data_IF_031348525141
#
_entry.id   IF_031348525141
#
_cell.length_a   1.000
_cell.length_b   1.000
_cell.length_c   1.000
_cell.angle_alpha   90.00
_cell.angle_beta   90.00
_cell.angle_gamma   90.00
#
_symmetry.space_group_name_H-M   'P 1'
#
loop_
_entity.id
_entity.type
_entity.pdbx_description
1 polymer ?
#
# COMPACT_ATOMS: atom_id res chain seq x y z
N UNK A 1 -21.96 -52.74 5.95
CA UNK A 1 -21.34 -52.17 4.24
C UNK A 1 -22.40 -50.90 4.02
N UNK A 2 -22.75 -50.39 4.82
CA UNK A 2 -23.46 -49.17 5.11
C UNK A 2 -22.64 -47.73 5.69
N UNK A 3 -21.86 -48.29 6.70
CA UNK A 3 -21.26 -47.39 7.70
C UNK A 3 -19.59 -46.74 6.45
N UNK A 4 -19.38 -47.45 5.97
CA UNK A 4 -18.03 -47.17 5.46
C UNK A 4 -18.46 -46.05 4.37
N UNK A 5 -19.42 -46.37 3.79
CA UNK A 5 -19.45 -45.31 2.69
C UNK A 5 -19.64 -43.85 3.05
N UNK A 6 -20.52 -43.73 4.18
CA UNK A 6 -20.68 -42.31 4.75
C UNK A 6 -19.86 -41.52 5.24
N UNK A 7 -18.66 -42.39 6.37
CA UNK A 7 -17.28 -41.64 6.22
C UNK A 7 -16.43 -41.59 5.31
N UNK A 8 -16.82 -42.16 4.35
CA UNK A 8 -16.37 -41.41 2.80
C UNK A 8 -16.85 -39.98 1.86
N UNK A 9 -17.66 -40.37 2.20
CA UNK A 9 -18.25 -39.43 1.71
C UNK A 9 -18.31 -37.91 2.39
N UNK A 10 -18.44 -37.89 3.93
CA UNK A 10 -18.26 -36.86 4.72
C UNK A 10 -16.59 -35.99 4.46
N UNK A 11 -15.66 -37.06 4.07
CA UNK A 11 -13.96 -36.79 4.14
C UNK A 11 -14.15 -36.53 2.91
N UNK A 12 -15.20 -37.02 1.69
CA UNK A 12 -15.01 -35.92 0.70
C UNK A 12 -15.63 -34.66 0.67
N UNK A 13 -16.39 -34.63 1.43
CA UNK A 13 -17.07 -32.91 1.80
C UNK A 13 -15.90 -32.13 1.99
N UNK A 14 -15.57 -32.32 3.35
CA UNK A 14 -15.08 -31.81 4.39
C UNK A 14 -13.40 -31.69 3.26
N UNK A 15 -13.36 -32.57 2.44
CA UNK A 15 -11.89 -32.28 1.85
C UNK A 15 -12.03 -31.03 0.72
N UNK A 16 -13.49 -30.75 -0.16
CA UNK A 16 -14.20 -30.04 -0.91
C UNK A 16 -14.28 -28.49 -0.56
N UNK A 17 -14.87 -28.46 0.64
CA UNK A 17 -14.93 -26.94 1.63
C UNK A 17 -13.06 -26.49 1.79
N UNK A 18 -12.03 -27.03 1.96
CA UNK A 18 -11.16 -26.79 2.21
C UNK A 18 -10.40 -25.81 1.08
N UNK A 19 -11.10 -25.95 -0.14
CA UNK A 19 -10.19 -25.07 -1.63
C UNK A 19 -10.32 -24.27 -1.84
N UNK A 20 -11.80 -23.38 -0.91
CA UNK A 20 -12.51 -22.31 -1.45
C UNK A 20 -11.98 -21.31 -0.41
N UNK A 21 -10.57 -20.81 -0.27
CA UNK A 21 -10.43 -20.05 0.63
C UNK A 21 -10.31 -18.76 -0.60
N UNK A 22 -11.10 -18.58 -0.87
CA UNK A 22 -11.57 -16.96 -2.23
C UNK A 22 -10.28 -16.59 -1.55
N UNK A 23 -9.22 -15.83 -1.82
CA UNK A 23 -8.74 -14.87 -1.44
C UNK A 23 -9.54 -13.71 -1.99
N UNK A 24 -10.05 -12.41 -1.60
CA UNK A 24 -10.38 -11.69 -2.22
C UNK A 24 -9.77 -10.96 -3.00
N UNK A 25 -9.10 -11.24 -4.06
CA UNK A 25 -8.39 -10.27 -4.59
C UNK A 25 -8.89 -8.73 -5.22
N UNK A 26 -8.34 -8.19 -4.72
CA UNK A 26 -8.88 -6.56 -4.75
C UNK A 26 -8.63 -6.99 -6.79
N UNK A 27 -9.69 -5.82 -7.12
CA UNK A 27 -9.68 -5.79 -8.53
C UNK A 27 -8.60 -4.62 -8.60
N UNK A 28 -7.99 -4.60 -9.95
CA UNK A 28 -7.12 -3.40 -10.76
C UNK A 28 -8.34 -2.39 -10.51
N UNK A 29 -8.21 -1.15 -10.33
CA UNK A 29 -8.89 -0.01 -10.57
C UNK A 29 -8.04 0.94 -11.54
N UNK A 30 -8.40 2.03 -12.49
CA UNK A 30 -7.65 2.51 -13.32
C UNK A 30 -8.56 4.12 -12.37
N UNK A 31 -7.12 4.92 -12.40
CA UNK A 31 -7.27 6.19 -12.33
C UNK A 31 -6.62 7.16 -12.97
N UNK A 32 -6.91 8.79 -13.21
CA UNK A 32 -6.77 9.34 -14.19
C UNK A 32 -5.36 10.53 -14.11
N UNK A 33 -4.36 10.45 -14.41
CA UNK A 33 -3.20 11.63 -13.67
C UNK A 33 -2.97 12.42 -14.69
N UNK A 34 -3.52 13.40 -14.71
CA UNK A 34 -3.52 14.79 -16.33
C UNK A 34 -3.84 13.04 -17.34
N UNK A 35 -3.27 13.39 -18.60
CA UNK A 35 -3.46 12.55 -19.66
C UNK A 35 -3.41 11.27 -20.00
N UNK A 36 -2.66 10.70 -18.68
CA UNK A 36 -2.38 9.31 -18.49
C UNK A 36 -3.71 8.31 -17.36
N UNK A 37 -3.65 7.38 -18.24
CA UNK A 37 -4.54 6.11 -16.94
C UNK A 37 -3.85 5.76 -16.93
N UNK A 38 -3.97 5.17 -15.42
CA UNK A 38 -3.22 4.50 -15.10
C UNK A 38 -3.57 3.14 -13.91
N UNK A 39 -2.98 2.06 -14.03
CA UNK A 39 -4.14 0.66 -13.25
C UNK A 39 -3.33 1.07 -11.85
N UNK A 40 -4.21 0.81 -10.58
CA UNK A 40 -3.79 0.84 -9.24
C UNK A 40 -4.29 -0.69 -8.67
N UNK A 41 -3.47 -1.56 -8.04
CA UNK A 41 -3.72 -2.39 -7.49
C UNK A 41 -3.69 -2.01 -5.65
N UNK A 42 -4.25 -2.96 -4.95
CA UNK A 42 -4.03 -2.73 -3.21
C UNK A 42 -3.46 -4.32 -3.08
N UNK A 43 -2.32 -4.26 -2.24
CA UNK A 43 -1.67 -5.77 -1.82
C UNK A 43 -2.73 -6.30 -1.12
N UNK A 44 -3.02 -7.91 -1.57
CA UNK A 44 -3.73 -8.62 -0.61
C UNK A 44 -3.62 -8.48 1.08
N UNK A 45 -4.79 -8.31 1.08
CA UNK A 45 -5.22 -8.35 2.84
C UNK A 45 -5.68 -6.53 3.25
N UNK A 46 -6.00 -6.07 1.88
CA UNK A 46 -5.87 -4.24 1.79
C UNK A 46 -6.65 -4.10 1.03
N UNK A 47 -7.50 -3.15 0.99
CA UNK A 47 -8.91 -2.60 0.17
C UNK A 47 -8.26 -1.07 0.08
N UNK A 48 -8.46 -0.28 -1.17
CA UNK A 48 -8.65 0.74 -1.16
C UNK A 48 -9.94 1.53 -0.62
N UNK A 49 -9.61 2.32 0.64
CA UNK A 49 -10.63 3.22 1.13
C UNK A 49 -11.60 4.24 0.55
N UNK A 50 -11.24 4.59 -0.79
CA UNK A 50 -12.09 5.59 -1.16
C UNK A 50 -13.34 4.92 -1.70
N UNK A 51 -13.76 3.73 -2.08
CA UNK A 51 -14.95 3.24 -2.71
C UNK A 51 -15.93 3.54 -1.70
N UNK A 52 -15.57 3.69 -0.19
CA UNK A 52 -17.01 4.00 0.90
C UNK A 52 -16.85 5.16 0.94
N UNK A 53 -17.06 6.28 -0.26
CA UNK A 53 -17.73 7.33 -0.02
C UNK A 53 -17.44 8.16 1.28
N UNK A 54 -16.74 7.38 2.28
CA UNK A 54 -16.86 8.14 3.60
C UNK A 54 -15.81 9.14 3.52
N UNK A 55 -16.25 10.56 4.01
CA UNK A 55 -15.83 11.85 4.48
C UNK A 55 -14.55 11.76 5.42
N UNK A 56 -14.82 10.61 6.57
CA UNK A 56 -14.13 10.57 7.79
C UNK A 56 -12.56 9.83 7.11
N UNK A 57 -12.51 8.69 6.36
CA UNK A 57 -11.45 8.10 5.94
C UNK A 57 -10.63 8.87 4.41
N UNK A 58 -11.10 9.78 4.05
CA UNK A 58 -10.91 10.83 3.48
C UNK A 58 -9.96 11.80 3.73
N UNK A 59 -10.72 12.61 5.19
CA UNK A 59 -9.59 13.11 5.90
C UNK A 59 -8.38 12.39 6.82
N UNK A 60 -8.67 11.28 7.13
CA UNK A 60 -7.80 10.39 7.07
C UNK A 60 -6.37 10.18 6.13
N UNK A 61 -7.15 9.97 5.14
CA UNK A 61 -5.93 10.00 4.00
C UNK A 61 -5.23 10.88 3.92
N UNK A 62 -5.79 12.78 3.84
CA UNK A 62 -5.43 13.80 3.36
C UNK A 62 -4.29 14.07 4.85
N UNK A 63 -4.56 13.34 5.79
CA UNK A 63 -3.67 13.77 7.06
C UNK A 63 -2.46 12.93 7.04
N UNK A 64 -2.31 12.03 6.10
CA UNK A 64 -1.19 11.49 5.51
C UNK A 64 -0.05 11.73 4.72
N UNK A 65 -0.75 12.78 4.17
CA UNK A 65 0.01 13.29 3.10
C UNK A 65 0.09 14.80 3.08
N UNK A 66 1.23 15.54 2.18
CA UNK A 66 0.94 16.92 1.96
C UNK A 66 -0.16 17.25 1.05
N UNK A 67 -1.18 18.63 1.63
CA UNK A 67 -1.96 19.19 0.48
C UNK A 67 -1.39 19.22 -0.63
N UNK A 68 -0.06 19.41 -1.11
CA UNK A 68 0.58 19.40 -2.46
C UNK A 68 0.37 18.07 -3.38
N UNK A 69 -0.34 17.24 -2.34
CA UNK A 69 -0.10 16.08 -2.96
C UNK A 69 -2.23 15.57 -3.62
N UNK A 70 -2.10 14.73 -4.40
CA UNK A 70 -3.23 14.16 -4.84
C UNK A 70 -3.18 12.83 -4.35
N UNK A 71 -4.16 12.06 -3.69
CA UNK A 71 -4.46 11.12 -3.49
C UNK A 71 -5.07 10.15 -4.49
N UNK A 72 -4.01 9.26 -4.77
CA UNK A 72 -5.00 8.28 -6.23
C UNK A 72 -5.19 6.98 -5.57
N UNK A 73 -5.26 6.85 -4.11
CA UNK A 73 -5.66 5.30 -3.59
C UNK A 73 -5.05 5.68 -1.87
N UNK A 74 -5.80 4.91 -1.09
CA UNK A 74 -5.36 4.81 0.58
C UNK A 74 -6.27 3.81 0.91
N UNK A 75 -5.03 2.61 0.79
CA UNK A 75 -5.82 1.24 1.36
C UNK A 75 -5.43 0.94 2.77
N UNK A 76 -6.24 0.18 3.51
CA UNK A 76 -6.30 0.20 4.81
C UNK A 76 -6.36 -1.30 4.66
N UNK A 77 -6.42 -2.26 6.14
CA UNK A 77 -6.38 -3.63 6.08
C UNK A 77 -8.08 -4.28 5.75
N UNK A 78 -8.10 -5.23 5.37
CA UNK A 78 -9.32 -5.38 5.28
C UNK A 78 -9.90 -5.53 6.99
N UNK A 79 -9.31 -5.74 7.88
CA UNK A 79 -9.86 -6.10 9.26
C UNK A 79 -9.60 -4.71 9.54
N UNK A 80 -9.43 -3.31 9.58
CA UNK A 80 -9.34 -2.60 9.98
C UNK A 80 -10.73 -1.66 9.35
N UNK A 81 -10.74 -1.84 7.70
CA UNK A 81 -11.86 -1.61 7.22
C UNK A 81 -13.34 -1.87 7.26
N UNK A 82 -13.08 -3.33 8.04
CA UNK A 82 -14.70 -4.26 8.44
C UNK A 82 -14.69 -3.57 9.91
N UNK A 83 -13.47 -3.24 10.54
CA UNK A 83 -13.97 -1.92 12.22
C UNK A 83 -14.31 -0.83 11.60
N UNK A 84 -14.13 -0.38 10.87
CA UNK A 84 -14.75 0.88 10.02
C UNK A 84 -16.19 0.92 9.51
N UNK A 85 -16.54 -0.30 9.04
CA UNK A 85 -17.64 -0.12 8.42
C UNK A 85 -18.97 -0.91 9.75
N UNK A 86 -18.41 -1.26 10.91
CA UNK A 86 -19.06 -1.62 11.80
C UNK A 86 -19.51 -0.77 13.09
N UNK A 87 -18.65 0.68 12.68
CA UNK A 87 -18.76 1.68 13.71
C UNK A 87 -17.89 1.66 14.84
N UNK A 88 -16.62 0.49 14.99
CA UNK A 88 -15.36 0.35 15.50
C UNK A 88 -14.46 1.17 15.12
N UNK A 89 -13.93 1.35 16.24
CA UNK A 89 -12.33 2.24 15.89
C UNK A 89 -11.20 1.44 15.24
N UNK A 90 -11.15 1.62 13.85
CA UNK A 90 -9.62 1.03 13.28
C UNK A 90 -8.47 1.15 14.26
N UNK A 91 -7.72 0.21 14.09
CA UNK A 91 -6.11 0.67 14.62
C UNK A 91 -4.88 1.22 14.07
N UNK A 92 -5.25 1.33 12.31
CA UNK A 92 -4.39 1.83 11.28
C UNK A 92 -3.14 1.09 11.56
N UNK A 93 -2.49 -0.19 12.29
CA UNK A 93 -1.11 -0.54 12.36
C UNK A 93 -0.60 -0.76 11.17
N UNK A 94 -0.95 -0.88 9.88
CA UNK A 94 -0.69 -1.02 8.50
C UNK A 94 -1.50 -0.36 7.74
N UNK A 95 -1.17 0.77 6.49
CA UNK A 95 -1.65 1.45 5.21
C UNK A 95 -0.98 1.63 4.33
N UNK A 96 -1.18 1.60 3.61
CA UNK A 96 -0.71 2.26 1.70
C UNK A 96 -1.58 3.20 1.64
N UNK A 97 -0.28 4.00 1.22
CA UNK A 97 -0.59 4.87 -0.19
C UNK A 97 -0.19 5.55 -1.00
N UNK A 98 -1.09 5.62 -2.23
CA UNK A 98 -0.54 6.06 -3.38
C UNK A 98 -0.68 7.68 -3.81
N UNK A 99 -0.19 8.78 -3.91
CA UNK A 99 0.21 9.80 -4.42
C UNK A 99 1.39 10.28 -5.74
N UNK A 100 0.25 11.68 -6.31
CA UNK A 100 1.07 12.09 -7.31
C UNK A 100 1.34 13.52 -7.02
N UNK A 101 2.06 14.28 -6.90
CA UNK A 101 2.73 15.61 -6.87
C UNK A 101 1.42 16.32 -7.39
N UNK A 102 0.55 17.45 -7.14
CA UNK A 102 -0.32 18.11 -8.36
C UNK A 102 0.22 18.78 -9.48
N UNK A 103 1.37 19.65 -8.58
CA UNK A 103 1.90 20.32 -9.69
C UNK A 103 2.77 19.82 -10.63
N UNK A 104 2.92 18.30 -10.59
CA UNK A 104 3.87 17.23 -11.92
C UNK A 104 2.57 16.60 -12.40
N UNK A 105 1.14 17.17 -12.12
CA UNK A 105 -0.19 15.79 -12.42
C UNK A 105 -0.14 15.60 -13.67
N UNK A 106 0.11 17.17 -14.68
CA UNK A 106 -0.22 17.47 -16.11
C UNK A 106 1.17 16.93 -16.95
N UNK A 107 2.26 17.03 -16.30
CA UNK A 107 3.49 17.01 -17.30
C UNK A 107 4.10 15.71 -17.14
N UNK A 108 4.51 15.41 -18.59
CA UNK A 108 4.95 14.37 -19.06
C UNK A 108 6.70 14.38 -17.99
N UNK A 109 6.69 13.27 -17.72
CA UNK A 109 7.86 13.20 -16.48
C UNK A 109 9.10 12.21 -17.63
N UNK A 110 10.30 13.20 -17.98
CA UNK A 110 11.24 12.09 -18.81
C UNK A 110 11.97 12.31 -17.57
N UNK A 111 12.97 10.82 -18.36
CA UNK A 111 13.63 10.00 -17.47
C UNK A 111 14.92 10.60 -16.69
N UNK A 112 15.31 11.61 -17.39
CA UNK A 112 15.98 12.77 -16.37
C UNK A 112 15.72 13.51 -15.71
N UNK A 113 14.37 14.42 -15.77
CA UNK A 113 13.65 14.85 -14.70
C UNK A 113 13.42 13.91 -13.57
N UNK A 114 12.95 12.57 -13.64
CA UNK A 114 12.74 11.48 -12.60
C UNK A 114 14.24 11.15 -12.16
N UNK A 115 15.24 11.52 -12.81
CA UNK A 115 16.76 11.01 -11.71
C UNK A 115 17.02 12.13 -11.08
N UNK A 116 16.02 13.48 -11.31
CA UNK A 116 16.55 14.85 -10.60
C UNK A 116 15.53 14.50 -9.15
N UNK A 117 14.11 13.86 -9.40
CA UNK A 117 12.61 13.63 -8.28
C UNK A 117 13.84 12.77 -7.58
N UNK A 118 14.44 11.73 -8.14
CA UNK A 118 15.18 10.69 -7.07
C UNK A 118 16.39 10.83 -6.51
N UNK A 119 17.21 12.11 -7.05
CA UNK A 119 18.30 12.44 -6.13
C UNK A 119 18.07 13.42 -5.33
N UNK A 120 16.96 14.24 -5.58
CA UNK A 120 16.28 14.88 -4.06
C UNK A 120 15.56 13.73 -3.05
N UNK A 121 14.81 12.97 -3.50
CA UNK A 121 14.21 12.11 -2.65
C UNK A 121 15.00 10.95 -1.70
N UNK A 122 16.06 10.75 -2.38
CA UNK A 122 17.68 10.31 -1.92
C UNK A 122 18.12 11.17 -0.27
N UNK A 123 17.99 12.76 -0.71
CA UNK A 123 18.66 13.53 0.28
C UNK A 123 18.00 13.74 1.21
N UNK A 124 16.36 13.69 1.15
CA UNK A 124 15.60 13.58 1.95
C UNK A 124 15.40 12.63 2.83
N UNK A 125 15.80 11.50 1.95
CA UNK A 125 15.76 10.22 3.06
C UNK A 125 16.47 9.82 4.33
N UNK A 126 17.77 10.47 3.72
CA UNK A 126 18.92 10.54 4.72
C UNK A 126 19.87 9.59 5.01
N UNK A 127 20.77 9.50 5.67
CA UNK A 127 21.98 8.29 5.38
C UNK A 127 21.58 7.06 6.39
N UNK A 128 20.55 7.13 7.20
CA UNK A 128 19.85 6.14 8.13
C UNK A 128 18.85 5.54 7.51
N UNK A 129 18.39 5.81 5.94
CA UNK A 129 17.72 5.16 4.93
C UNK A 129 18.25 3.64 4.74
N UNK A 130 17.40 2.82 4.24
CA UNK A 130 17.69 1.75 3.25
C UNK A 130 17.29 1.23 2.59
N UNK A 131 18.45 1.58 1.38
CA UNK A 131 17.58 1.29 -0.34
C UNK A 131 16.99 0.09 -0.16
N UNK A 132 15.69 0.04 -0.86
CA UNK A 132 15.48 -1.42 -1.38
C UNK A 132 15.36 -1.76 -2.87
N UNK A 133 15.45 -0.86 -3.40
CA UNK A 133 15.24 -0.77 -4.74
C UNK A 133 15.83 0.46 -5.60
N UNK A 134 16.57 0.45 -6.38
CA UNK A 134 16.95 1.38 -7.52
C UNK A 134 17.28 0.73 -9.00
N UNK A 135 16.49 1.58 -9.94
CA UNK A 135 16.69 1.05 -11.32
C UNK A 135 15.91 3.08 -11.87
N UNK A 136 16.13 2.64 -13.41
CA UNK A 136 15.64 3.50 -14.14
C UNK A 136 13.90 4.45 -14.06
N UNK A 137 13.24 3.54 -13.48
CA UNK A 137 11.98 3.79 -13.15
C UNK A 137 11.11 3.55 -11.91
N UNK A 138 12.12 3.36 -10.88
CA UNK A 138 11.35 3.04 -9.26
C UNK A 138 12.93 2.92 -8.63
N UNK A 139 12.58 4.05 -7.54
CA UNK A 139 13.83 4.29 -6.42
C UNK A 139 12.61 4.32 -5.18
N UNK A 140 12.89 3.22 -4.44
CA UNK A 140 12.88 3.08 -3.08
C UNK A 140 13.87 2.64 -1.73
N UNK A 141 13.36 3.22 -0.33
CA UNK A 141 13.88 3.40 0.23
C UNK A 141 13.31 2.82 1.74
N UNK A 142 13.55 2.33 2.51
CA UNK A 142 12.97 1.92 4.15
C UNK A 142 13.41 3.21 5.06
N UNK A 143 12.63 3.66 5.59
CA UNK A 143 12.65 4.72 6.79
C UNK A 143 11.94 3.88 7.82
N UNK A 144 12.90 5.02 9.10
CA UNK A 144 12.38 4.23 10.53
C UNK A 144 12.17 5.61 10.98
N UNK A 145 11.44 5.98 11.87
CA UNK A 145 11.08 6.86 12.58
C UNK A 145 10.39 6.46 14.22
N UNK A 146 10.56 7.63 15.26
CA UNK A 146 9.40 7.51 16.30
C UNK A 146 8.48 8.43 16.09
N UNK A 147 7.18 7.59 16.26
CA UNK A 147 6.55 9.13 16.01
C UNK A 147 5.52 9.41 17.67
N UNK A 148 5.06 10.05 17.76
CA UNK A 148 4.70 10.55 19.40
C UNK A 148 3.43 9.70 19.54
N UNK A 149 2.96 9.42 20.85
CA UNK A 149 2.01 8.64 21.18
C UNK A 149 0.51 9.03 20.57
N UNK A 150 -0.02 8.13 19.93
CA UNK A 150 -1.57 9.14 19.76
C UNK A 150 -2.54 9.24 20.54
N UNK A 151 -1.75 8.72 22.50
CA UNK A 151 -2.56 9.67 23.83
C UNK A 151 -1.57 10.10 24.28
N UNK A 152 -1.94 11.00 25.28
CA UNK A 152 -1.65 11.69 26.29
C UNK A 152 -0.58 10.98 27.18
N UNK A 153 0.69 10.83 27.56
CA UNK A 153 1.11 9.99 28.54
C UNK A 153 1.96 8.17 28.09
N UNK A 154 1.28 8.04 26.46
CA UNK A 154 1.41 6.98 26.21
C UNK A 154 2.88 6.69 25.84
N UNK A 155 3.52 5.91 25.27
CA UNK A 155 5.02 5.78 24.76
C UNK A 155 5.25 6.02 23.46
N UNK A 156 6.34 6.57 23.06
CA UNK A 156 6.29 7.02 21.75
C UNK A 156 6.17 5.40 20.52
N UNK A 157 5.40 5.81 19.76
CA UNK A 157 5.89 3.91 19.02
C UNK A 157 6.77 4.38 17.84
N UNK A 158 7.50 3.32 17.22
CA UNK A 158 8.42 3.05 15.83
C UNK A 158 7.63 2.64 15.45
N UNK A 159 7.86 3.41 14.02
CA UNK A 159 7.46 3.12 12.69
C UNK A 159 8.70 2.92 11.76
N UNK A 160 8.33 1.43 11.09
CA UNK A 160 8.63 1.39 9.44
C UNK A 160 7.69 2.47 8.55
N UNK A 161 8.51 2.82 7.93
CA UNK A 161 7.54 3.23 6.26
C UNK A 161 8.61 3.01 5.02
N UNK A 162 8.14 2.49 3.93
CA UNK A 162 9.23 2.68 2.34
C UNK A 162 8.34 3.13 1.70
N UNK A 163 9.32 4.40 1.37
CA UNK A 163 9.02 5.22 0.27
C UNK A 163 9.85 5.01 -1.20
N UNK A 164 8.48 5.28 -2.06
CA UNK A 164 9.10 4.24 -3.11
C UNK A 164 8.57 5.82 -4.29
N UNK A 165 9.26 6.23 -5.16
CA UNK A 165 8.92 6.69 -6.13
C UNK A 165 8.88 6.13 -7.35
N UNK A 166 8.07 6.33 -8.39
CA UNK A 166 7.86 5.21 -9.46
C UNK A 166 7.77 6.17 -10.95
N UNK A 167 8.07 5.67 -11.95
CA UNK A 167 8.21 6.47 -13.18
C UNK A 167 7.01 5.47 -14.08
N UNK A 168 5.61 5.61 -14.45
CA UNK A 168 4.61 4.99 -14.81
C UNK A 168 4.15 6.17 -16.25
N UNK A 169 4.14 5.30 -16.78
CA UNK A 169 3.90 5.56 -18.09
C UNK A 169 3.95 7.27 -18.04
N UNK A 170 4.94 7.85 -17.58
CA UNK A 170 5.37 9.21 -17.83
C UNK A 170 4.91 10.32 -16.80
N UNK A 171 4.38 9.52 -15.75
CA UNK A 171 4.05 10.13 -14.55
C UNK A 171 5.14 10.02 -13.29
N UNK A 172 4.53 10.80 -12.45
CA UNK A 172 5.63 10.31 -11.07
C UNK A 172 4.78 9.95 -10.39
N UNK A 173 4.14 8.69 -9.79
CA UNK A 173 4.11 8.32 -8.54
C UNK A 173 4.83 8.51 -6.60
N UNK A 174 4.22 8.70 -5.68
CA UNK A 174 5.17 8.19 -4.56
C UNK A 174 4.09 7.53 -3.75
N UNK A 175 4.44 6.26 -3.80
CA UNK A 175 3.97 5.56 -3.09
C UNK A 175 4.64 5.04 -1.23
N UNK A 176 3.58 5.32 -0.21
CA UNK A 176 4.14 5.09 0.68
C UNK A 176 3.73 3.53 1.37
N UNK A 177 4.21 2.33 2.21
CA UNK A 177 3.89 1.71 2.56
C UNK A 177 4.11 1.97 4.45
N UNK A 178 3.31 1.51 5.25
CA UNK A 178 3.38 2.06 7.05
C UNK A 178 3.06 0.94 7.32
N UNK A 179 4.30 0.61 8.53
CA UNK A 179 3.80 -0.26 9.55
C UNK A 179 4.12 0.48 10.55
N UNK A 180 3.53 -0.33 12.05
CA UNK A 180 3.65 -0.25 13.48
C UNK A 180 5.17 -1.31 13.41
N UNK A 181 6.15 -1.04 14.12
CA UNK A 181 7.01 -1.43 14.38
C UNK A 181 7.02 -2.48 15.87
N UNK A 182 6.71 -3.60 15.98
CA UNK A 182 6.32 -4.35 17.34
C UNK A 182 7.22 -5.33 17.29
N UNK A 183 8.13 -6.38 15.90
CA UNK A 183 9.03 -7.34 16.20
C UNK A 183 9.60 -6.96 14.43
N UNK A 184 10.99 -7.78 14.27
CA UNK A 184 11.74 -8.18 13.22
C UNK A 184 11.24 -8.13 12.04
N UNK A 185 9.67 -9.19 12.16
CA UNK A 185 8.93 -9.66 11.22
C UNK A 185 8.31 -8.63 10.35
N UNK A 186 7.93 -7.65 11.09
CA UNK A 186 7.68 -6.11 10.35
C UNK A 186 7.77 -5.41 9.48
N UNK A 187 9.30 -5.68 9.99
CA UNK A 187 10.25 -5.05 9.28
C UNK A 187 10.87 -6.11 8.11
N UNK A 188 10.52 -7.23 7.79
CA UNK A 188 10.52 -8.08 6.63
C UNK A 188 9.06 -7.82 6.16
N UNK A 189 8.40 -8.13 6.32
CA UNK A 189 6.86 -7.80 5.90
C UNK A 189 6.73 -6.29 5.05
N UNK A 190 7.35 -5.25 5.26
CA UNK A 190 6.99 -4.14 4.85
C UNK A 190 8.07 -4.14 3.29
N UNK A 191 9.22 -4.88 3.56
CA UNK A 191 10.67 -5.07 2.46
C UNK A 191 9.76 -5.98 1.38
N UNK A 192 8.68 -7.10 1.76
CA UNK A 192 8.59 -8.12 1.39
C UNK A 192 6.79 -7.21 0.49
N UNK A 193 6.08 -6.24 0.91
CA UNK A 193 4.99 -6.38 0.47
C UNK A 193 5.10 -4.76 -0.48
N UNK A 194 5.98 -4.31 -0.28
CA UNK A 194 6.45 -2.81 -0.89
C UNK A 194 7.08 -3.85 -2.50
N UNK A 195 8.04 -4.81 -2.47
CA UNK A 195 8.56 -5.02 -3.78
C UNK A 195 7.92 -5.87 -4.73
N UNK A 196 6.70 -6.71 -3.54
CA UNK A 196 5.94 -7.47 -4.21
C UNK A 196 4.71 -6.08 -5.06
N UNK A 197 4.13 -5.12 -4.56
CA UNK A 197 3.23 -4.10 -4.77
C UNK A 197 3.73 -3.47 -6.15
N UNK A 198 5.32 -2.70 -5.73
CA UNK A 198 5.71 -2.08 -7.34
C UNK A 198 5.76 -2.97 -8.35
N UNK A 199 6.45 -4.09 -8.08
CA UNK A 199 6.41 -5.08 -9.52
C UNK A 199 5.17 -5.60 -9.87
N UNK A 200 3.90 -5.68 -9.23
CA UNK A 200 2.71 -5.51 -9.60
C UNK A 200 2.28 -4.45 -10.30
N UNK A 201 2.35 -3.51 -9.87
CA UNK A 201 2.05 -2.01 -10.27
C UNK A 201 2.58 -1.56 -11.77
N UNK A 202 4.16 -2.44 -11.92
CA UNK A 202 4.69 -2.09 -13.25
C UNK A 202 4.25 -3.00 -14.08
N UNK A 203 3.55 -4.33 -13.80
CA UNK A 203 3.04 -5.59 -14.71
C UNK A 203 1.80 -4.53 -15.26
N UNK A 204 1.08 -3.97 -14.16
CA UNK A 204 -0.50 -3.52 -14.99
C UNK A 204 -0.07 -2.73 -15.89
N UNK A 205 0.99 -1.70 -15.70
CA UNK A 205 0.66 -0.61 -16.54
C UNK A 205 2.03 -0.87 -18.03
N UNK A 206 2.72 -2.01 -18.01
CA UNK A 206 3.33 -2.36 -19.06
C UNK A 206 3.01 -2.27 -20.27
N UNK A 207 1.52 -1.98 -20.48
CA UNK A 207 0.76 -1.77 -21.78
C UNK A 207 0.89 -0.26 -22.36
#
# INVERSE_FOLDING_TARGET
MIREDRIAAVRALAALLLVFSMETLSAPFAVQVGDARLALDAPPGFADSSFTGSPRLQELAESQTSPSNKILMFAISDGDLRRFMTGDTPEFRRYMLVVTPKALERDRITPDAFRQLVANAAREAGADSAELRKDTEVFSVQLRAKVPPARRGGEPQEVLSTRTLMLVRGKALDLTVLAVHESPADAEWIRAVTTRWIDELQRLNTR
#
